data_IF_452250361123
#
_entry.id   IF_452250361123
#
_cell.length_a   1.000
_cell.length_b   1.000
_cell.length_c   1.000
_cell.angle_alpha   90.00
_cell.angle_beta   90.00
_cell.angle_gamma   90.00
#
_symmetry.space_group_name_H-M   'P 1'
#
loop_
_entity.id
_entity.type
_entity.pdbx_description
1 polymer ?
#
# COMPACT_ATOMS: atom_id res chain seq x y z
N UNK A 1 4.74 -1.20 16.22
CA UNK A 1 3.17 -2.56 15.93
C UNK A 1 2.35 -1.49 15.44
N UNK A 2 1.70 -1.61 14.62
CA UNK A 2 0.21 0.19 13.88
C UNK A 2 -0.87 -0.71 14.50
N UNK A 3 -1.70 0.03 15.14
CA UNK A 3 -2.97 -0.37 14.83
C UNK A 3 -3.69 0.08 13.86
N UNK A 4 -4.93 -1.28 13.38
CA UNK A 4 -5.42 -1.14 12.41
C UNK A 4 -7.26 -0.81 13.21
N UNK A 5 -7.74 0.05 12.88
CA UNK A 5 -9.59 -0.68 13.63
C UNK A 5 -10.10 -1.69 13.18
N UNK A 6 -9.60 -2.54 11.60
CA UNK A 6 -10.13 -3.72 11.37
C UNK A 6 -9.67 -4.96 11.39
N UNK A 7 -8.09 -4.30 11.79
CA UNK A 7 -7.05 -5.83 11.77
C UNK A 7 -6.59 -6.10 12.99
N UNK A 8 -6.29 -5.10 14.32
CA UNK A 8 -5.97 -5.25 15.54
C UNK A 8 -4.33 -4.30 15.32
N UNK A 9 -3.87 -4.59 15.98
CA UNK A 9 -2.45 -4.55 16.04
C UNK A 9 -1.39 -5.23 15.16
N UNK A 10 -0.63 -4.62 14.46
CA UNK A 10 -0.01 -5.56 13.40
C UNK A 10 1.48 -5.08 14.20
N UNK A 11 2.65 -6.21 13.36
CA UNK A 11 3.53 -6.01 14.08
C UNK A 11 3.94 -5.44 12.49
N UNK A 12 4.67 -4.28 12.73
CA UNK A 12 5.56 -4.27 11.37
C UNK A 12 6.79 -3.43 11.56
N UNK A 13 8.25 -4.37 11.06
CA UNK A 13 9.36 -4.44 11.25
C UNK A 13 9.40 -2.74 11.10
N UNK A 14 10.46 -1.97 12.03
CA UNK A 14 10.71 -0.81 11.22
C UNK A 14 9.65 0.93 11.24
N UNK A 15 8.20 0.07 11.84
CA UNK A 15 6.88 0.89 11.93
C UNK A 15 7.19 1.22 13.62
N UNK A 16 7.24 2.49 14.05
CA UNK A 16 6.42 2.18 15.43
C UNK A 16 5.21 2.49 16.15
N UNK A 17 4.87 2.49 17.37
CA UNK A 17 3.57 1.84 17.80
C UNK A 17 2.02 3.13 17.02
N UNK A 18 2.57 4.05 17.33
CA UNK A 18 1.91 4.93 17.66
C UNK A 18 1.83 6.11 15.68
N UNK A 19 2.36 5.03 15.00
CA UNK A 19 2.70 5.52 13.60
C UNK A 19 1.36 4.98 12.76
N UNK A 20 0.45 6.14 11.88
CA UNK A 20 -1.06 5.42 11.19
C UNK A 20 -0.47 5.13 10.45
N UNK A 21 -1.50 3.85 10.14
CA UNK A 21 -0.91 2.90 8.61
C UNK A 21 -2.22 2.57 8.06
N UNK A 22 -1.97 2.66 6.33
CA UNK A 22 -3.11 2.40 5.99
C UNK A 22 -2.54 0.86 5.77
N UNK A 23 -3.99 0.08 5.06
CA UNK A 23 -3.91 -1.10 4.89
C UNK A 23 -4.38 -1.53 3.43
N UNK A 24 -4.10 -1.40 2.48
CA UNK A 24 -4.37 -1.37 1.38
C UNK A 24 -4.39 -3.35 0.82
N UNK A 25 -5.97 -3.60 0.24
CA UNK A 25 -6.09 -5.21 -0.24
C UNK A 25 -5.96 -5.25 -1.55
N UNK A 26 -5.06 -6.24 -2.08
CA UNK A 26 -4.50 -6.53 -3.29
C UNK A 26 -5.64 -6.05 -4.56
N UNK A 27 -7.07 -6.06 -4.82
CA UNK A 27 -8.59 -6.81 -5.22
C UNK A 27 -9.14 -5.25 -5.09
N UNK A 28 -8.67 -4.23 -4.05
CA UNK A 28 -9.13 -3.18 -3.98
C UNK A 28 -9.56 -2.32 -4.97
N UNK A 29 -10.11 -1.47 -5.84
CA UNK A 29 -10.32 -1.41 -6.75
C UNK A 29 -9.63 0.00 -6.95
N UNK A 30 -9.41 0.95 -5.74
CA UNK A 30 -8.85 2.11 -5.10
C UNK A 30 -7.11 1.92 -5.11
N UNK A 31 -6.95 0.78 -4.83
CA UNK A 31 -5.30 0.35 -4.57
C UNK A 31 -4.22 1.28 -5.03
N UNK A 32 -4.23 0.99 -6.02
CA UNK A 32 -3.46 0.94 -7.17
C UNK A 32 -3.63 2.98 -7.55
N UNK A 33 -4.45 3.34 -7.10
CA UNK A 33 -4.70 4.83 -7.54
C UNK A 33 -4.59 5.42 -5.70
N UNK A 34 -4.49 5.44 -5.14
CA UNK A 34 -3.76 5.58 -3.87
C UNK A 34 -2.45 5.27 -4.02
N UNK A 35 -1.49 4.53 -4.48
CA UNK A 35 -0.63 3.69 -4.44
C UNK A 35 0.56 5.18 -5.43
N UNK A 36 -0.09 5.57 -6.71
CA UNK A 36 -0.34 6.34 -7.90
C UNK A 36 -0.23 7.72 -7.20
N UNK A 37 -0.62 8.07 -5.89
CA UNK A 37 -0.56 9.14 -5.68
C UNK A 37 0.57 9.68 -4.55
N UNK A 38 1.03 8.37 -3.98
CA UNK A 38 2.23 8.51 -2.80
C UNK A 38 3.65 8.46 -3.60
N UNK A 39 3.36 7.70 -4.77
CA UNK A 39 4.56 7.82 -5.86
C UNK A 39 5.04 9.36 -6.62
N UNK A 40 3.88 9.80 -6.76
CA UNK A 40 4.13 10.81 -6.92
C UNK A 40 4.27 12.43 -6.29
N UNK A 41 3.62 12.27 -4.62
CA UNK A 41 4.09 12.87 -3.76
C UNK A 41 5.60 12.67 -3.50
N UNK A 42 6.48 11.17 -2.97
CA UNK A 42 7.39 11.28 -2.67
C UNK A 42 8.38 11.63 -3.63
N UNK A 43 8.24 11.04 -4.87
CA UNK A 43 8.86 12.28 -6.30
C UNK A 43 9.04 13.63 -6.01
N UNK A 44 8.02 14.23 -6.10
CA UNK A 44 7.84 15.86 -5.64
C UNK A 44 8.53 16.41 -4.42
N UNK A 45 8.53 15.25 -3.18
CA UNK A 45 9.36 15.48 -2.41
C UNK A 45 11.15 14.72 -2.31
N UNK A 46 11.51 14.56 -3.78
CA UNK A 46 12.82 13.72 -3.53
C UNK A 46 13.10 12.87 -3.08
N UNK A 47 12.07 12.14 -2.49
CA UNK A 47 12.43 10.63 -2.43
C UNK A 47 12.10 9.79 -3.28
N UNK A 48 12.96 9.85 -4.42
CA UNK A 48 12.97 8.81 -5.69
C UNK A 48 12.92 7.66 -5.29
N UNK A 49 13.90 7.10 -5.02
CA UNK A 49 13.95 5.67 -4.27
C UNK A 49 13.34 4.84 -3.69
N UNK A 50 11.97 5.70 -2.87
CA UNK A 50 11.00 5.01 -2.17
C UNK A 50 9.32 5.24 -3.68
N UNK A 51 9.76 6.17 -4.32
CA UNK A 51 8.59 6.51 -4.96
C UNK A 51 8.83 5.13 -6.15
N UNK A 52 10.11 4.79 -6.43
CA UNK A 52 9.93 3.44 -7.29
C UNK A 52 9.77 2.44 -6.79
N UNK A 53 9.80 1.67 -5.10
CA UNK A 53 9.80 0.93 -4.77
C UNK A 53 7.83 1.29 -4.45
N UNK A 54 7.48 2.36 -4.44
CA UNK A 54 5.88 2.06 -4.62
C UNK A 54 5.26 1.95 -5.80
N UNK A 55 6.02 2.45 -6.73
CA UNK A 55 5.38 2.34 -8.08
C UNK A 55 5.65 0.68 -8.71
N UNK A 56 6.12 -0.23 -8.31
CA UNK A 56 6.54 -1.62 -8.62
C UNK A 56 5.44 -2.07 -7.62
N UNK A 57 5.12 -1.10 -6.29
CA UNK A 57 3.53 -2.28 -5.60
C UNK A 57 2.40 -1.93 -6.92
N UNK A 58 2.14 -0.28 -6.99
CA UNK A 58 1.24 -0.61 -7.72
C UNK A 58 1.04 -1.53 -9.23
N UNK A 59 1.92 -1.52 -9.96
CA UNK A 59 2.32 -2.40 -10.94
C UNK A 59 1.51 -3.70 -10.08
N UNK A 60 2.15 -4.57 -9.27
CA UNK A 60 1.50 -5.87 -8.69
C UNK A 60 -0.02 -5.83 -8.74
N UNK A 61 -0.34 -4.76 -7.95
CA UNK A 61 -1.77 -4.33 -7.56
C UNK A 61 -2.31 -4.39 -8.69
N UNK A 62 -1.81 -3.93 -10.06
CA UNK A 62 -2.66 -3.32 -11.12
C UNK A 62 -2.63 -5.21 -11.92
N UNK A 63 -1.57 -5.53 -12.11
CA UNK A 63 -1.39 -7.19 -12.58
C UNK A 63 -2.05 -8.23 -11.48
N UNK A 64 -2.91 -7.78 -10.13
CA UNK A 64 -3.33 -8.86 -9.77
C UNK A 64 -4.29 -9.87 -9.87
N UNK A 65 -4.00 -11.00 -10.14
CA UNK A 65 -4.80 -12.69 -10.27
C UNK A 65 -6.04 -12.50 -9.51
N UNK A 66 -7.31 -11.86 -10.60
CA UNK A 66 -8.61 -11.87 -9.71
C UNK A 66 -9.08 -13.76 -10.12
N UNK A 67 -9.09 -14.14 -9.20
CA UNK A 67 -9.93 -15.38 -9.20
C UNK A 67 -11.24 -15.25 -8.71
N UNK A 68 -12.01 -15.32 -9.98
CA UNK A 68 -13.40 -15.26 -9.66
C UNK A 68 -13.36 -16.68 -8.82
N UNK A 69 -14.48 -16.22 -8.02
CA UNK A 69 -15.14 -16.89 -6.57
C UNK A 69 -15.95 -18.03 -7.23
N UNK A 70 -15.68 -19.71 -7.26
CA UNK A 70 -16.45 -20.13 -8.13
C UNK A 70 -18.23 -19.92 -7.90
N UNK A 71 -19.01 -19.63 -8.67
CA UNK A 71 -20.69 -19.47 -8.45
C UNK A 71 -21.22 -20.85 -7.18
#
# INVERSE_FOLDING_TARGET
MAQSEKYGWLDIPGIPTDEPVFIVRAQDCFAAFILDIYDKMLASTGNTCKADEIHKIKLDFLNWPTKKIPD
#
